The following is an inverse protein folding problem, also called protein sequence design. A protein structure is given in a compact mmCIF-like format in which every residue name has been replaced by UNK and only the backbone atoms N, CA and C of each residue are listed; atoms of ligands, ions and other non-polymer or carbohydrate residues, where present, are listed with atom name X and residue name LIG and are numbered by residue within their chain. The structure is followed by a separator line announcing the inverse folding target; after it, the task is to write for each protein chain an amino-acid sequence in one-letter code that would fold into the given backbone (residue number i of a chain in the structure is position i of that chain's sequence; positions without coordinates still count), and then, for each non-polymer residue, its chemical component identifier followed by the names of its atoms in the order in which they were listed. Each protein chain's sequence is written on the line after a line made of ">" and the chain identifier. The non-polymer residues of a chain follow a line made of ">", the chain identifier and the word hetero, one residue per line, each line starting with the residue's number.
data_IF_955499530559
#
_entry.id   IF_955499530559
#
_cell.length_a   1.000
_cell.length_b   1.000
_cell.length_c   1.000
_cell.angle_alpha   90.00
_cell.angle_beta   90.00
_cell.angle_gamma   90.00
#
_symmetry.space_group_name_H-M   'P 1'
#
loop_
_entity.id
_entity.type
_entity.pdbx_description
1 polymer ?
#
# COMPACT_ATOMS: atom_id res chain seq x y z
N UNK A 1 -15.82 40.60 28.90
CA UNK A 1 -14.73 40.21 27.90
C UNK A 1 -14.13 39.56 27.71
N UNK A 2 -13.28 39.14 29.09
CA UNK A 2 -12.75 38.14 29.41
C UNK A 2 -13.06 36.35 28.63
N UNK A 3 -14.26 36.44 29.89
CA UNK A 3 -15.13 35.20 29.14
C UNK A 3 -15.78 34.97 27.44
N UNK A 4 -15.88 36.10 26.68
CA UNK A 4 -15.79 35.66 25.48
C UNK A 4 -14.29 35.76 24.50
N UNK A 5 -13.15 36.18 25.12
CA UNK A 5 -11.96 35.85 24.83
C UNK A 5 -11.80 34.23 24.91
N UNK A 6 -11.62 34.08 25.75
CA UNK A 6 -11.47 32.81 26.58
C UNK A 6 -12.38 31.40 25.33
N UNK A 7 -13.14 31.51 25.52
CA UNK A 7 -14.58 31.33 24.12
C UNK A 7 -14.08 31.08 23.00
N UNK A 8 -13.54 32.20 22.58
CA UNK A 8 -13.10 32.11 20.99
C UNK A 8 -12.01 31.83 20.28
N UNK A 9 -11.14 31.46 21.81
CA UNK A 9 -9.56 30.67 21.94
C UNK A 9 -9.96 29.81 21.58
N UNK A 10 -10.65 29.02 22.76
CA UNK A 10 -11.04 27.77 22.89
C UNK A 10 -11.85 27.32 21.28
N UNK A 11 -12.84 27.62 20.88
CA UNK A 11 -13.57 27.70 19.62
C UNK A 11 -12.95 27.46 18.57
N UNK A 12 -11.30 27.98 18.50
CA UNK A 12 -10.24 28.60 17.22
C UNK A 12 -9.45 27.39 17.52
N UNK A 13 -9.35 26.48 18.54
CA UNK A 13 -8.22 25.60 18.94
C UNK A 13 -8.93 24.48 18.62
N UNK A 14 -10.37 24.17 19.14
CA UNK A 14 -10.96 22.90 18.80
C UNK A 14 -11.21 23.02 17.24
N UNK A 15 -11.88 23.98 16.34
CA UNK A 15 -11.64 23.78 14.76
C UNK A 15 -10.44 23.66 14.40
N UNK A 16 -8.97 23.98 14.80
CA UNK A 16 -8.15 24.13 14.18
C UNK A 16 -7.35 22.35 14.40
N UNK A 17 -8.16 22.02 15.51
CA UNK A 17 -7.81 19.96 15.48
C UNK A 17 -8.38 19.66 14.61
N UNK A 18 -10.03 19.70 14.77
CA UNK A 18 -10.56 19.13 13.40
C UNK A 18 -10.25 19.33 12.62
N UNK A 19 -9.93 20.37 11.93
CA UNK A 19 -9.09 20.16 10.70
C UNK A 19 -7.63 19.50 10.45
N UNK A 20 -7.07 19.00 11.59
CA UNK A 20 -5.82 18.59 11.49
C UNK A 20 -6.25 17.13 11.44
N UNK A 21 -7.18 16.90 12.09
CA UNK A 21 -7.49 15.39 12.62
C UNK A 21 -8.13 14.82 10.95
N UNK A 22 -9.21 15.99 10.33
CA UNK A 22 -9.99 15.37 9.24
C UNK A 22 -8.68 15.33 7.99
N UNK A 23 -7.91 16.21 8.47
CA UNK A 23 -6.66 15.90 6.86
C UNK A 23 -5.76 14.80 7.09
N UNK A 24 -5.51 14.24 8.26
CA UNK A 24 -4.55 13.31 8.64
C UNK A 24 -5.33 12.27 8.26
N UNK A 25 -6.86 11.86 8.94
CA UNK A 25 -7.47 10.32 8.41
C UNK A 25 -7.78 10.56 7.34
N UNK A 26 -7.84 11.98 6.53
CA UNK A 26 -8.14 11.37 5.01
C UNK A 26 -7.08 11.21 4.28
N UNK A 27 -5.65 11.87 4.20
CA UNK A 27 -4.44 11.02 4.06
C UNK A 27 -4.21 9.82 4.37
N UNK A 28 -3.63 9.16 5.50
CA UNK A 28 -3.56 8.18 5.58
C UNK A 28 -4.48 6.83 5.44
N UNK A 29 -5.79 7.00 5.26
CA UNK A 29 -7.23 6.14 5.09
C UNK A 29 -6.94 6.62 3.06
N UNK A 30 -6.40 7.34 2.47
CA UNK A 30 -5.99 7.71 1.06
C UNK A 30 -4.75 6.80 0.88
N UNK A 31 -3.81 6.67 1.89
CA UNK A 31 -2.60 5.56 1.14
C UNK A 31 -3.39 4.58 2.05
N UNK A 32 -3.41 4.28 2.93
CA UNK A 32 -3.67 2.89 3.50
C UNK A 32 -4.57 2.07 2.12
N UNK A 33 -5.45 2.48 1.46
CA UNK A 33 -6.84 2.09 0.43
C UNK A 33 -5.43 1.42 -0.75
N UNK A 34 -4.39 2.27 -1.31
CA UNK A 34 -3.94 2.14 -2.36
C UNK A 34 -2.98 1.02 -2.28
N UNK A 35 -2.81 0.72 -0.66
CA UNK A 35 -1.36 -0.44 -0.54
C UNK A 35 -3.15 -1.61 -0.58
N UNK A 36 -3.94 -1.32 0.17
CA UNK A 36 -4.67 -2.39 0.04
C UNK A 36 -5.30 -3.18 -1.31
N UNK A 37 -5.24 -2.01 -2.03
CA UNK A 37 -5.45 -2.38 -3.26
C UNK A 37 -4.71 -3.22 -4.17
N UNK A 38 -3.60 -3.12 -3.89
CA UNK A 38 -2.50 -3.54 -4.44
C UNK A 38 -2.18 -5.07 -3.60
N UNK A 39 -2.32 -5.08 -2.39
CA UNK A 39 -2.49 -6.43 -2.54
C UNK A 39 -3.59 -7.54 -2.45
N UNK A 40 -4.66 -6.63 -2.43
CA UNK A 40 -5.66 -7.54 -3.04
C UNK A 40 -5.71 -8.24 -4.17
N UNK A 41 -5.05 -7.53 -5.22
CA UNK A 41 -4.75 -7.68 -6.70
C UNK A 41 -3.86 -8.72 -6.61
N UNK A 42 -2.88 -8.44 -5.91
CA UNK A 42 -1.98 -9.52 -5.97
C UNK A 42 -2.39 -10.83 -5.11
N UNK A 43 -3.39 -10.75 -4.05
CA UNK A 43 -3.93 -11.90 -3.47
C UNK A 43 -4.40 -12.99 -4.41
N UNK A 44 -5.09 -12.10 -5.13
CA UNK A 44 -6.23 -12.51 -6.26
C UNK A 44 -5.69 -13.22 -7.20
N UNK A 45 -4.96 -12.39 -8.11
CA UNK A 45 -4.58 -12.72 -9.38
C UNK A 45 -3.13 -13.37 -9.37
N UNK A 46 -2.36 -13.45 -8.05
CA UNK A 46 -1.07 -13.61 -8.07
C UNK A 46 -0.37 -12.83 -9.35
N UNK A 47 -0.50 -11.33 -9.85
CA UNK A 47 0.00 -10.92 -11.06
C UNK A 47 0.31 -9.35 -10.08
N UNK A 48 1.24 -9.03 -11.02
CA UNK A 48 1.91 -7.47 -10.58
C UNK A 48 0.74 -6.49 -11.23
N UNK A 49 0.21 -5.62 -9.87
CA UNK A 49 -0.65 -4.45 -10.40
C UNK A 49 0.14 -3.80 -11.43
N UNK A 50 -1.47 -3.34 -12.30
CA UNK A 50 -0.52 -2.57 -13.38
C UNK A 50 -0.48 -1.14 -13.01
N UNK A 51 -0.90 -0.87 -12.10
CA UNK A 51 -0.11 0.77 -11.79
C UNK A 51 1.54 0.56 -10.93
N UNK A 52 2.09 -0.76 -11.17
CA UNK A 52 3.31 -0.99 -10.74
C UNK A 52 4.33 -0.43 -12.09
N UNK A 53 3.67 -0.96 -13.09
CA UNK A 53 4.72 -1.00 -14.11
C UNK A 53 3.97 0.16 -15.18
N UNK A 54 5.00 1.16 -15.56
CA UNK A 54 4.85 2.17 -16.72
C UNK A 54 4.95 1.50 -18.16
N UNK A 55 4.09 1.47 -18.89
CA UNK A 55 4.28 0.83 -20.45
C UNK A 55 4.58 -0.87 -20.14
N UNK A 56 5.00 -1.48 -21.50
CA UNK A 56 5.38 -2.77 -21.35
C UNK A 56 6.80 -2.65 -22.04
N UNK A 57 8.20 -3.01 -21.16
CA UNK A 57 9.90 -2.72 -21.37
C UNK A 57 8.99 -3.95 -22.33
N UNK A 58 10.24 -3.64 -23.53
CA UNK A 58 10.71 -4.56 -24.88
C UNK A 58 12.27 -5.07 -24.50
N UNK A 59 12.92 -4.34 -23.96
CA UNK A 59 14.33 -4.63 -23.65
C UNK A 59 14.67 -5.41 -22.31
N UNK A 60 15.52 -6.14 -22.96
CA UNK A 60 15.82 -7.09 -21.61
C UNK A 60 15.97 -6.39 -21.11
N UNK A 61 17.01 -5.33 -20.66
CA UNK A 61 17.84 -4.18 -19.60
C UNK A 61 16.17 -3.62 -18.78
N UNK A 62 15.09 -3.16 -19.83
CA UNK A 62 14.27 -2.65 -19.05
C UNK A 62 13.54 -4.11 -18.51
N UNK A 63 13.19 -4.75 -18.90
CA UNK A 63 12.41 -5.71 -17.83
C UNK A 63 13.23 -5.92 -16.63
N UNK A 64 14.72 -5.96 -16.59
CA UNK A 64 15.60 -6.45 -15.26
C UNK A 64 15.21 -5.84 -14.71
N UNK A 65 15.29 -4.30 -14.84
CA UNK A 65 14.78 -3.01 -14.04
C UNK A 65 13.41 -2.87 -13.88
N UNK A 66 12.86 -3.25 -14.48
CA UNK A 66 10.91 -3.17 -13.87
C UNK A 66 11.12 -4.18 -13.26
N UNK A 67 11.52 -5.60 -13.45
CA UNK A 67 11.86 -6.60 -12.52
C UNK A 67 11.60 -6.50 -11.03
N UNK A 68 12.93 -5.79 -11.23
CA UNK A 68 13.97 -5.36 -9.98
C UNK A 68 12.63 -4.35 -8.80
N UNK A 69 12.30 -3.07 -9.05
CA UNK A 69 11.27 -2.00 -8.74
C UNK A 69 9.95 -2.97 -8.32
N UNK A 70 9.51 -4.08 -9.38
CA UNK A 70 8.21 -4.70 -8.85
C UNK A 70 8.51 -5.68 -7.57
N UNK A 71 9.62 -6.31 -7.28
CA UNK A 71 9.92 -6.77 -6.56
C UNK A 71 10.49 -6.50 -5.26
N UNK A 72 10.64 -4.99 -5.38
CA UNK A 72 11.06 -3.90 -4.29
C UNK A 72 9.83 -3.70 -3.67
N UNK A 73 8.81 -3.05 -4.65
CA UNK A 73 7.49 -2.99 -4.25
C UNK A 73 6.68 -4.03 -3.51
N UNK A 74 7.17 -5.09 -4.04
CA UNK A 74 6.54 -6.54 -3.06
C UNK A 74 6.65 -6.19 -1.62
N UNK A 75 8.05 -6.57 -1.85
CA UNK A 75 8.83 -6.39 -0.25
C UNK A 75 8.64 -5.22 0.44
N UNK A 76 7.84 -3.95 0.35
CA UNK A 76 7.67 -3.07 1.02
C UNK A 76 6.13 -3.38 1.02
N UNK A 77 5.28 -3.95 0.28
CA UNK A 77 3.70 -4.51 0.78
C UNK A 77 3.78 -5.55 1.78
N UNK A 78 4.88 -6.12 1.61
CA UNK A 78 5.17 -7.73 2.70
C UNK A 78 5.57 -7.11 4.00
N UNK A 79 6.43 -6.18 4.36
CA UNK A 79 7.16 -5.66 4.95
C UNK A 79 5.62 -4.80 5.76
N UNK A 80 5.05 -3.85 5.04
CA UNK A 80 3.60 -3.34 5.18
C UNK A 80 3.21 -4.25 6.33
N UNK A 81 2.45 -5.58 5.50
CA UNK A 81 1.35 -6.43 6.39
C UNK A 81 2.44 -7.38 7.69
N UNK A 82 3.33 -6.91 7.35
CA UNK A 82 4.33 -7.83 8.90
C UNK A 82 3.82 -6.81 10.22
N UNK A 83 4.06 -5.67 10.14
CA UNK A 83 3.81 -5.21 11.39
C UNK A 83 2.37 -3.83 10.94
N UNK A 84 1.87 -4.19 10.10
CA UNK A 84 0.34 -3.31 10.64
C UNK A 84 -0.39 -3.71 11.58
N UNK A 85 -0.74 -3.00 12.48
CA UNK A 85 -2.55 -3.82 13.19
C UNK A 85 -3.14 -3.60 12.96
N UNK A 86 -3.94 -3.44 11.47
CA UNK A 86 -5.23 -3.33 10.71
C UNK A 86 -5.29 -5.17 10.60
N UNK A 87 -4.75 -6.14 10.49
CA UNK A 87 -4.91 -7.52 10.10
C UNK A 87 -5.79 -7.67 11.67
N UNK A 88 -7.03 -8.65 11.75
CA UNK A 88 -7.78 -9.06 11.75
C UNK A 88 -7.50 -10.25 13.24
N UNK A 89 -6.51 -10.99 13.23
CA UNK A 89 -5.67 -11.59 13.31
C UNK A 89 -4.10 -12.54 13.30
N UNK A 90 -3.50 -12.82 13.93
CA UNK A 90 -2.16 -13.56 13.82
C UNK A 90 -2.20 -15.03 12.40
N UNK A 91 -3.29 -15.54 12.95
CA UNK A 91 -3.91 -16.61 11.43
C UNK A 91 -3.98 -15.68 10.25
N UNK A 92 -4.69 -14.85 9.93
CA UNK A 92 -4.92 -13.73 8.67
C UNK A 92 -3.76 -13.31 8.28
N UNK A 93 -3.02 -12.58 9.47
CA UNK A 93 -1.63 -12.27 8.94
C UNK A 93 -0.55 -13.48 8.34
N UNK A 94 -0.26 -14.62 8.69
CA UNK A 94 0.68 -15.85 8.12
C UNK A 94 -0.10 -16.08 6.96
N UNK A 95 -1.74 -16.23 6.37
CA UNK A 95 -1.86 -16.30 5.39
C UNK A 95 -1.47 -14.87 3.97
N UNK A 96 -1.64 -13.81 4.85
CA UNK A 96 -1.53 -13.09 3.90
C UNK A 96 -0.06 -13.12 3.33
N UNK A 97 1.23 -13.01 4.63
CA UNK A 97 2.09 -13.05 3.93
C UNK A 97 2.60 -14.41 3.23
N UNK A 98 2.50 -15.44 3.82
CA UNK A 98 2.34 -17.06 3.04
C UNK A 98 2.08 -16.93 1.43
N UNK A 99 0.87 -15.83 1.29
CA UNK A 99 0.63 -16.00 -0.51
C UNK A 99 1.42 -14.95 -1.27
N UNK A 100 1.38 -13.96 -0.38
CA UNK A 100 2.58 -12.34 -0.50
C UNK A 100 4.35 -13.20 -1.17
N UNK A 101 4.70 -14.43 -0.30
CA UNK A 101 5.94 -14.82 -0.59
C UNK A 101 5.80 -15.41 -1.56
N UNK A 102 4.83 -16.70 -1.75
CA UNK A 102 4.77 -17.51 -3.14
C UNK A 102 4.50 -16.54 -4.34
N UNK A 103 4.00 -15.65 -3.94
CA UNK A 103 3.83 -14.36 -5.22
C UNK A 103 5.69 -13.83 -5.47
N UNK A 104 6.27 -13.88 -4.53
CA UNK A 104 7.42 -13.46 -4.46
C UNK A 104 8.42 -14.25 -5.33
N UNK A 105 8.21 -15.70 -5.13
CA UNK A 105 8.48 -16.71 -5.68
C UNK A 105 8.39 -16.92 -7.26
N UNK A 106 7.33 -16.75 -7.61
CA UNK A 106 6.48 -17.08 -8.97
C UNK A 106 7.37 -15.50 -9.69
N UNK A 107 7.22 -14.84 -9.07
CA UNK A 107 7.85 -13.72 -10.01
C UNK A 107 9.10 -13.24 -10.17
N UNK A 108 9.79 -14.26 -9.10
CA UNK A 108 11.30 -14.15 -9.37
C UNK A 108 11.71 -15.15 -10.65
N UNK A 109 10.97 -16.11 -10.87
CA UNK A 109 11.44 -17.11 -11.63
C UNK A 109 10.60 -17.47 -13.23
N UNK A 110 9.32 -16.88 -12.83
CA UNK A 110 8.52 -16.68 -13.66
C UNK A 110 8.81 -16.00 -15.53
N UNK A 111 8.24 -15.88 -16.49
CA UNK A 111 8.70 -15.28 -17.47
C UNK A 111 7.88 -13.78 -17.18
N UNK A 112 8.77 -12.44 -17.58
CA UNK A 112 7.66 -11.48 -17.50
C UNK A 112 6.43 -11.34 -17.82
N UNK A 113 6.00 -11.94 -18.78
CA UNK A 113 4.92 -11.56 -19.82
C UNK A 113 4.03 -12.44 -18.85
N UNK A 114 4.15 -13.36 -18.03
CA UNK A 114 2.98 -14.23 -17.36
C UNK A 114 2.90 -13.39 -16.13
N UNK A 115 3.89 -12.84 -15.57
CA UNK A 115 3.66 -12.01 -14.30
C UNK A 115 2.63 -10.83 -14.50
N UNK A 116 2.38 -9.91 -15.73
CA UNK A 116 1.91 -9.14 -16.06
C UNK A 116 -0.25 -9.46 -16.16
N UNK A 117 -0.36 -8.49 -15.94
CA UNK A 117 -1.92 -8.58 -16.78
C UNK A 117 -1.63 -8.14 -18.48
N UNK A 118 -2.56 -9.06 -18.89
CA UNK A 118 -2.14 -8.69 -20.75
C UNK A 118 -3.03 -7.53 -21.24
#
# INVERSE_FOLDING_TARGET
>A
MILLMLLASVALLAGAFFLIYHLVVNVFGSLLERRQRDADFILYTGRVPPTWVKGKPARPLAVAIARWRVMRKLARVTDYFKHTPLVASERERETILGQLGDARSRWKSAPWQEILLP
#
